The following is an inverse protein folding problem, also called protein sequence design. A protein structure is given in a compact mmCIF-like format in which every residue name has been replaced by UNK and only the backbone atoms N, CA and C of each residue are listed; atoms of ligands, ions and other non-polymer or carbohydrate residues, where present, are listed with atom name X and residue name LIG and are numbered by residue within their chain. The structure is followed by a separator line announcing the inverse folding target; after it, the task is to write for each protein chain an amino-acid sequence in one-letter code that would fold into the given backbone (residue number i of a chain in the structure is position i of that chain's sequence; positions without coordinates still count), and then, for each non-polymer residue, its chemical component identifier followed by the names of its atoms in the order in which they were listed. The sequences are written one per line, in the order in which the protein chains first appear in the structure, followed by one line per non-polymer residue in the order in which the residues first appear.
data_IF_790832374246
#
_entry.id   IF_790832374246
#
_cell.length_a   1.000
_cell.length_b   1.000
_cell.length_c   1.000
_cell.angle_alpha   90.00
_cell.angle_beta   90.00
_cell.angle_gamma   90.00
#
_symmetry.space_group_name_H-M   'P 1'
#
loop_
_entity.id
_entity.type
_entity.pdbx_description
1 polymer ?
#
# COMPACT_ATOMS: atom_id res chain seq x y z
N UNK A 1 -25.09 -9.84 -67.80
CA UNK A 1 -25.76 -10.26 -66.60
C UNK A 1 -24.39 -10.27 -65.97
N UNK A 2 -24.54 -9.82 -64.71
CA UNK A 2 -25.10 -8.95 -63.70
C UNK A 2 -25.01 -8.92 -62.61
N UNK A 3 -24.70 -8.52 -61.39
CA UNK A 3 -24.40 -8.01 -59.97
C UNK A 3 -22.94 -8.54 -59.81
N UNK A 4 -21.97 -8.57 -58.69
CA UNK A 4 -22.35 -7.10 -58.04
C UNK A 4 -21.15 -6.94 -57.31
N UNK A 5 -20.40 -6.02 -56.98
CA UNK A 5 -19.79 -5.32 -55.53
C UNK A 5 -18.51 -5.95 -54.95
N UNK A 6 -17.69 -5.37 -54.39
CA UNK A 6 -16.63 -5.58 -53.34
C UNK A 6 -15.03 -5.55 -53.67
N UNK A 7 -14.31 -3.98 -53.70
CA UNK A 7 -13.10 -4.07 -54.39
C UNK A 7 -12.79 -4.13 -52.92
N UNK A 8 -11.81 -5.13 -52.74
CA UNK A 8 -10.26 -4.92 -51.57
C UNK A 8 -9.35 -4.37 -52.50
N UNK A 9 -8.58 -3.58 -51.48
CA UNK A 9 -6.88 -3.68 -51.92
C UNK A 9 -6.07 -3.58 -50.46
N UNK A 10 -5.35 -4.17 -50.79
CA UNK A 10 -3.90 -4.24 -49.69
C UNK A 10 -3.05 -3.44 -49.74
N UNK A 11 -2.78 -2.88 -49.07
CA UNK A 11 -1.14 -2.82 -48.55
C UNK A 11 0.63 -2.74 -49.45
N UNK A 12 0.79 -2.04 -50.16
CA UNK A 12 2.46 -1.69 -49.80
C UNK A 12 2.84 -0.82 -49.64
N UNK A 13 3.97 -0.69 -48.83
CA UNK A 13 5.30 0.66 -48.40
C UNK A 13 5.85 1.11 -49.37
N UNK A 14 6.69 1.98 -48.99
CA UNK A 14 8.29 2.53 -49.83
C UNK A 14 7.70 4.07 -50.36
N UNK A 15 8.23 5.42 -50.23
CA UNK A 15 9.49 5.29 -49.70
C UNK A 15 9.74 7.04 -49.90
N UNK A 16 10.49 7.51 -48.64
CA UNK A 16 11.86 8.56 -48.43
C UNK A 16 11.45 9.79 -49.26
N UNK A 17 12.03 10.85 -47.55
CA UNK A 17 12.16 12.22 -48.19
C UNK A 17 13.69 12.81 -47.67
N UNK A 18 14.29 13.33 -48.30
CA UNK A 18 15.38 13.62 -47.60
C UNK A 18 15.41 15.19 -47.35
N UNK A 19 16.49 15.78 -46.38
CA UNK A 19 16.18 17.49 -46.04
C UNK A 19 17.03 18.17 -46.73
N UNK A 20 16.93 19.00 -46.43
CA UNK A 20 17.26 20.61 -47.36
C UNK A 20 17.94 21.47 -46.36
N UNK A 21 19.01 22.07 -46.15
CA UNK A 21 19.75 22.81 -45.49
C UNK A 21 19.50 24.37 -45.97
N UNK A 22 20.06 25.69 -44.84
CA UNK A 22 20.35 26.48 -45.11
C UNK A 22 19.62 28.06 -45.50
N UNK A 23 19.16 29.22 -44.54
CA UNK A 23 19.03 30.23 -45.11
C UNK A 23 19.52 30.95 -44.01
N UNK A 24 20.45 31.80 -44.13
CA UNK A 24 21.19 32.83 -42.95
C UNK A 24 20.19 33.78 -43.21
N UNK A 25 19.90 34.74 -41.86
CA UNK A 25 19.84 36.40 -41.85
C UNK A 25 20.16 36.48 -40.45
N UNK A 26 20.67 37.41 -39.43
CA UNK A 26 20.81 38.59 -39.35
C UNK A 26 21.10 39.02 -37.77
N UNK A 27 22.41 40.16 -37.83
CA UNK A 27 22.45 40.53 -36.49
C UNK A 27 21.98 41.09 -36.20
N UNK A 28 21.11 41.58 -34.80
CA UNK A 28 21.26 42.70 -34.14
C UNK A 28 21.56 42.39 -32.74
N UNK A 29 22.43 43.17 -31.84
CA UNK A 29 22.32 43.50 -30.54
C UNK A 29 21.64 44.36 -29.99
N UNK A 30 20.89 44.40 -28.97
CA UNK A 30 20.33 45.27 -27.93
C UNK A 30 20.46 44.67 -26.70
N UNK A 31 21.46 45.47 -25.97
CA UNK A 31 21.64 45.32 -24.26
C UNK A 31 20.39 45.50 -23.23
N UNK A 32 20.97 44.22 -22.30
CA UNK A 32 19.78 44.23 -21.53
C UNK A 32 20.40 45.50 -19.94
N UNK A 33 18.94 45.88 -20.34
CA UNK A 33 19.38 46.83 -18.58
C UNK A 33 19.46 45.90 -17.55
N UNK A 34 19.96 45.85 -16.41
CA UNK A 34 19.86 45.16 -15.14
C UNK A 34 19.44 47.05 -14.35
N UNK A 35 18.28 47.17 -13.62
CA UNK A 35 18.56 48.43 -12.77
C UNK A 35 18.67 47.68 -11.38
N UNK A 36 20.10 48.11 -10.34
CA UNK A 36 19.96 47.73 -9.49
C UNK A 36 18.91 48.50 -8.57
N UNK A 37 18.33 48.60 -7.43
CA UNK A 37 18.10 49.34 -6.12
C UNK A 37 19.61 49.53 -5.09
N UNK A 38 19.75 50.53 -4.45
CA UNK A 38 20.62 50.85 -3.67
C UNK A 38 20.16 51.21 -2.18
N UNK A 39 20.15 51.09 -1.58
CA UNK A 39 20.42 51.78 0.10
C UNK A 39 19.21 51.94 1.04
N UNK A 40 19.63 50.79 1.95
CA UNK A 40 19.52 51.28 3.05
C UNK A 40 18.20 51.77 3.89
N UNK A 41 18.04 51.32 5.34
CA UNK A 41 17.89 51.59 6.40
C UNK A 41 16.48 51.21 6.83
N UNK A 42 15.99 50.42 7.56
CA UNK A 42 15.43 50.61 9.30
C UNK A 42 14.29 50.58 9.52
N UNK A 43 14.21 48.52 10.01
CA UNK A 43 13.49 48.79 11.42
C UNK A 43 13.56 47.36 12.00
N UNK A 44 14.18 47.58 13.47
CA UNK A 44 14.24 46.48 14.72
C UNK A 44 12.78 46.04 14.59
N UNK A 45 12.26 44.90 14.60
CA UNK A 45 11.68 44.31 16.15
C UNK A 45 11.59 42.61 15.81
N UNK A 46 11.41 42.26 17.43
CA UNK A 46 11.47 41.15 18.30
C UNK A 46 11.76 40.24 17.40
N UNK A 47 12.98 39.57 17.42
CA UNK A 47 13.35 38.31 18.15
C UNK A 47 12.39 37.83 19.43
N UNK A 48 11.79 36.62 19.52
CA UNK A 48 11.76 36.25 20.80
C UNK A 48 11.42 34.12 20.28
N UNK A 49 12.65 33.78 20.57
CA UNK A 49 12.53 32.40 20.81
C UNK A 49 13.96 31.66 20.45
N UNK A 50 14.84 31.84 21.74
CA UNK A 50 16.16 31.17 21.30
C UNK A 50 16.53 30.46 22.65
N UNK A 51 16.91 29.25 22.50
CA UNK A 51 17.26 28.63 23.89
C UNK A 51 16.36 27.39 24.74
N UNK A 52 16.64 26.06 24.15
CA UNK A 52 17.12 25.29 24.60
C UNK A 52 17.66 23.57 23.96
N UNK A 53 18.55 23.60 22.57
CA UNK A 53 19.25 22.46 22.49
C UNK A 53 19.99 22.18 23.26
N UNK A 54 19.45 20.93 24.01
CA UNK A 54 20.43 19.75 24.74
C UNK A 54 20.56 18.65 23.68
N UNK A 55 21.88 18.72 23.60
CA UNK A 55 22.75 17.31 23.05
C UNK A 55 22.22 16.48 23.79
N UNK A 56 21.49 15.07 23.56
CA UNK A 56 21.16 14.12 24.28
C UNK A 56 21.98 13.10 23.00
N UNK A 57 23.19 12.19 23.81
CA UNK A 57 24.37 11.19 23.10
C UNK A 57 22.76 9.95 23.01
N UNK A 58 23.02 9.28 22.23
CA UNK A 58 22.67 7.72 22.39
C UNK A 58 23.01 7.41 23.20
N UNK A 59 22.22 6.68 24.14
CA UNK A 59 22.72 5.41 25.04
C UNK A 59 21.76 4.50 24.67
N UNK A 60 22.14 3.36 24.08
CA UNK A 60 21.09 2.27 23.85
C UNK A 60 21.17 1.69 25.38
N UNK A 61 19.90 1.72 25.27
CA UNK A 61 19.35 0.37 26.58
C UNK A 61 18.42 -0.56 26.10
N UNK A 62 18.25 -1.95 26.14
CA UNK A 62 17.58 -2.92 25.75
C UNK A 62 16.09 -2.87 26.17
N UNK A 63 15.38 -2.91 25.96
CA UNK A 63 13.90 -3.07 26.20
C UNK A 63 13.61 -4.03 26.16
N UNK A 64 13.66 -4.22 28.05
CA UNK A 64 12.87 -5.81 27.77
C UNK A 64 11.20 -5.74 28.27
N UNK A 65 10.70 -6.59 26.83
CA UNK A 65 9.29 -7.07 26.62
C UNK A 65 8.74 -7.89 28.10
N UNK A 66 7.74 -7.66 28.63
CA UNK A 66 7.24 -8.37 29.66
C UNK A 66 5.84 -9.27 28.48
N UNK A 67 6.36 -10.48 29.03
CA UNK A 67 5.47 -11.47 28.23
C UNK A 67 4.14 -11.30 28.76
N UNK A 68 3.23 -10.94 28.21
CA UNK A 68 1.58 -10.41 29.06
C UNK A 68 1.07 -11.17 27.77
N UNK A 69 0.24 -12.67 27.50
CA UNK A 69 -0.83 -13.27 27.27
C UNK A 69 -2.02 -12.58 26.46
N UNK A 70 -1.56 -12.85 25.24
CA UNK A 70 -2.49 -12.65 24.11
C UNK A 70 -3.90 -14.01 24.13
N UNK A 71 -4.65 -13.94 24.92
CA UNK A 71 -5.86 -15.22 23.99
C UNK A 71 -6.38 -14.85 22.78
N UNK A 72 -5.80 -16.34 22.05
CA UNK A 72 -6.84 -16.53 21.00
C UNK A 72 -8.56 -16.41 20.69
N UNK A 73 -8.50 -15.63 19.87
CA UNK A 73 -9.98 -15.77 19.25
C UNK A 73 -9.83 -16.68 18.39
N UNK A 74 -10.55 -18.14 18.77
CA UNK A 74 -10.78 -18.88 17.44
C UNK A 74 -12.42 -18.49 17.24
N UNK A 75 -12.23 -19.12 15.51
CA UNK A 75 -13.13 -18.33 14.77
C UNK A 75 -14.67 -18.78 15.05
N UNK A 76 -15.53 -18.06 14.60
CA UNK A 76 -16.72 -18.10 14.19
C UNK A 76 -17.08 -17.72 13.04
N UNK A 77 -17.73 -18.78 12.49
CA UNK A 77 -18.27 -18.76 10.88
C UNK A 77 -19.66 -17.71 11.28
N UNK A 78 -20.43 -17.27 10.13
CA UNK A 78 -21.30 -16.48 9.64
C UNK A 78 -22.46 -16.48 10.52
N UNK A 79 -22.78 -15.40 10.90
CA UNK A 79 -24.34 -14.62 10.49
C UNK A 79 -24.29 -12.93 11.15
N UNK A 80 -24.67 -12.52 9.88
CA UNK A 80 -25.19 -10.52 10.40
C UNK A 80 -26.17 -10.74 11.53
N UNK A 81 -25.75 -9.74 12.79
CA UNK A 81 -26.58 -9.98 13.63
C UNK A 81 -28.06 -9.16 13.38
N UNK A 82 -29.22 -9.57 14.05
CA UNK A 82 -30.41 -8.97 13.57
C UNK A 82 -30.61 -7.27 13.71
N UNK A 83 -31.08 -6.36 14.04
CA UNK A 83 -31.54 -5.00 13.65
C UNK A 83 -31.95 -4.59 14.67
N UNK A 84 -30.88 -3.64 15.90
CA UNK A 84 -32.17 -3.24 16.76
C UNK A 84 -31.14 -3.16 18.24
N UNK A 85 -30.36 -2.45 18.42
CA UNK A 85 -29.97 -2.20 19.77
C UNK A 85 -28.70 -1.11 19.95
N UNK A 86 -28.80 0.18 20.05
CA UNK A 86 -27.93 1.73 20.25
C UNK A 86 -26.92 0.62 20.89
N UNK A 87 -26.00 0.70 20.32
CA UNK A 87 -24.03 0.49 21.30
C UNK A 87 -23.53 -0.23 20.04
N UNK A 88 -22.26 0.57 20.07
CA UNK A 88 -21.14 0.35 19.28
C UNK A 88 -20.95 -0.43 17.76
N UNK A 89 -21.16 0.15 17.21
CA UNK A 89 -21.07 -0.16 15.17
C UNK A 89 -19.43 -1.27 15.48
N UNK A 90 -19.79 -2.47 14.60
CA UNK A 90 -19.05 -3.21 14.49
C UNK A 90 -17.72 -2.97 14.14
N UNK A 91 -16.33 -3.10 15.08
CA UNK A 91 -15.58 -2.76 14.84
C UNK A 91 -14.61 -3.04 13.15
N UNK A 92 -14.43 -1.78 12.55
CA UNK A 92 -14.08 -1.79 11.02
C UNK A 92 -12.25 -2.25 11.20
N UNK A 93 -11.64 -3.17 11.01
CA UNK A 93 -11.08 -3.88 11.48
C UNK A 93 -9.44 -3.06 10.90
N UNK A 94 -9.40 -2.05 9.83
CA UNK A 94 -8.37 -0.91 8.99
C UNK A 94 -8.49 0.04 10.26
N UNK A 95 -9.60 0.48 11.09
CA UNK A 95 -9.85 1.65 12.25
C UNK A 95 -8.18 1.94 12.83
N UNK A 96 -7.78 3.02 12.85
CA UNK A 96 -6.60 3.30 13.99
C UNK A 96 -7.62 3.09 15.39
N UNK A 97 -6.99 2.56 16.58
CA UNK A 97 -6.41 2.95 17.66
C UNK A 97 -6.56 4.05 18.63
N UNK A 98 -7.47 5.04 18.58
CA UNK A 98 -6.87 6.15 18.81
C UNK A 98 -6.55 6.89 20.59
N UNK A 99 -7.51 5.63 20.90
CA UNK A 99 -6.72 5.65 22.65
C UNK A 99 -5.53 5.14 22.64
N UNK A 100 -4.83 4.12 22.41
CA UNK A 100 -3.34 3.73 21.96
C UNK A 100 -2.80 4.49 21.51
N UNK A 101 -2.96 5.65 20.43
CA UNK A 101 -2.47 6.73 20.41
C UNK A 101 -2.40 7.77 21.17
N UNK A 102 -3.29 8.21 21.97
CA UNK A 102 -3.51 9.15 22.87
C UNK A 102 -2.20 8.01 24.60
N UNK A 103 -2.61 7.28 25.14
CA UNK A 103 -1.48 6.13 25.56
C UNK A 103 -0.03 6.60 25.27
N UNK A 104 -0.25 6.06 24.27
CA UNK A 104 1.64 6.39 23.53
C UNK A 104 1.76 7.91 23.78
N UNK A 105 1.06 9.20 23.39
CA UNK A 105 1.33 10.45 23.40
C UNK A 105 1.49 10.88 25.31
N UNK A 106 1.11 10.23 26.06
CA UNK A 106 1.02 10.04 27.60
C UNK A 106 2.59 9.71 28.04
N UNK A 107 2.78 8.71 27.29
CA UNK A 107 4.05 7.80 27.62
C UNK A 107 5.02 8.61 27.35
N UNK A 108 5.17 8.82 25.67
CA UNK A 108 6.37 9.47 25.20
C UNK A 108 6.16 11.25 25.39
N UNK A 109 5.39 12.41 25.58
CA UNK A 109 5.08 13.50 26.02
C UNK A 109 4.22 13.50 24.65
N UNK A 110 3.38 14.49 24.52
CA UNK A 110 2.65 14.99 22.92
C UNK A 110 3.37 15.81 22.09
N UNK A 111 4.31 16.47 22.31
CA UNK A 111 5.43 17.22 22.10
C UNK A 111 6.60 16.27 20.90
N UNK A 112 6.36 14.73 21.49
CA UNK A 112 7.29 14.32 20.67
C UNK A 112 6.87 13.17 19.55
N UNK A 113 5.41 13.43 19.19
CA UNK A 113 4.33 13.05 18.86
C UNK A 113 4.21 14.11 16.94
N UNK A 114 5.13 14.13 16.12
CA UNK A 114 4.66 15.08 15.10
C UNK A 114 3.60 15.04 14.09
N UNK A 115 3.15 13.40 14.34
CA UNK A 115 2.19 13.55 13.07
C UNK A 115 1.16 12.12 13.38
N UNK A 116 0.17 12.13 13.13
CA UNK A 116 -0.52 11.20 13.41
C UNK A 116 -1.22 10.65 11.88
N UNK A 117 -0.97 9.66 11.55
CA UNK A 117 -0.83 8.85 10.41
C UNK A 117 -2.34 7.83 10.10
N UNK A 118 -2.81 8.37 9.14
CA UNK A 118 -3.78 6.97 8.77
C UNK A 118 -4.04 6.63 7.69
N UNK A 119 -3.77 5.55 7.35
CA UNK A 119 -3.60 4.44 6.16
C UNK A 119 -4.80 4.56 5.53
N UNK A 120 -5.54 4.34 4.60
CA UNK A 120 -6.32 4.05 3.25
C UNK A 120 -6.45 3.13 2.14
N UNK A 121 -6.85 2.13 2.42
CA UNK A 121 -7.31 0.71 3.32
C UNK A 121 -5.97 0.95 4.21
N UNK A 122 -5.88 -0.04 5.00
CA UNK A 122 -5.08 -0.38 5.99
C UNK A 122 -4.47 -1.50 5.34
N UNK A 123 -3.12 -1.70 4.79
CA UNK A 123 -2.55 -2.52 4.19
C UNK A 123 -1.86 -3.90 5.03
N UNK A 124 -1.38 -2.89 5.94
CA UNK A 124 -0.64 -3.45 7.37
C UNK A 124 -1.69 -4.78 7.68
N UNK A 125 -3.16 -4.12 7.89
CA UNK A 125 -4.04 -5.50 8.06
C UNK A 125 -5.11 -5.94 6.95
N UNK A 126 -3.86 -6.46 5.96
CA UNK A 126 -4.60 -6.97 4.85
C UNK A 126 -6.23 -6.32 4.09
N UNK A 127 -5.64 -4.98 3.95
CA UNK A 127 -6.41 -3.66 3.02
C UNK A 127 -7.35 -3.68 3.33
N UNK A 128 -7.68 -4.19 4.62
CA UNK A 128 -9.29 -3.34 5.58
C UNK A 128 -9.44 -2.15 5.55
N UNK A 129 -10.61 -1.63 5.03
CA UNK A 129 -11.10 -0.22 5.18
C UNK A 129 -11.00 0.61 6.55
N UNK A 130 -10.81 1.59 6.30
CA UNK A 130 -10.78 2.94 7.59
C UNK A 130 -12.41 3.52 7.77
N UNK A 131 -13.38 3.46 8.28
CA UNK A 131 -14.57 3.90 8.22
C UNK A 131 -13.96 5.77 8.13
N UNK A 132 -15.31 6.93 7.97
CA UNK A 132 -14.90 8.13 7.75
C UNK A 132 -15.12 9.04 9.28
N UNK A 133 -15.61 8.05 10.33
CA UNK A 133 -15.96 8.17 11.82
C UNK A 133 -14.62 7.90 12.31
N UNK A 134 -13.74 7.12 11.96
CA UNK A 134 -12.25 6.75 12.73
C UNK A 134 -11.28 8.32 12.04
N UNK A 135 -11.37 8.36 10.87
CA UNK A 135 -10.71 9.26 10.25
C UNK A 135 -10.90 10.41 11.00
N UNK A 136 -12.34 10.94 11.40
CA UNK A 136 -12.77 12.20 12.29
C UNK A 136 -12.18 11.74 13.09
N UNK A 137 -12.08 10.60 14.25
CA UNK A 137 -11.79 10.44 15.39
C UNK A 137 -10.08 10.76 15.70
N UNK A 138 -9.79 10.79 14.33
CA UNK A 138 -8.29 10.53 14.12
C UNK A 138 -7.76 11.96 14.52
N UNK A 139 -8.21 12.63 13.11
CA UNK A 139 -7.98 13.97 13.32
C UNK A 139 -8.61 14.53 14.67
N UNK A 140 -9.29 14.62 15.64
CA UNK A 140 -9.33 15.47 16.73
C UNK A 140 -8.34 14.88 17.28
N UNK A 141 -7.53 13.81 17.59
CA UNK A 141 -6.50 13.36 17.97
C UNK A 141 -5.11 14.23 17.63
N UNK A 142 -4.91 13.93 16.43
CA UNK A 142 -4.29 15.08 16.16
C UNK A 142 -4.40 16.61 16.63
N UNK A 143 -5.40 17.11 16.57
CA UNK A 143 -5.41 18.24 17.29
C UNK A 143 -5.68 18.49 19.00
N UNK A 144 -5.96 17.82 19.35
CA UNK A 144 -5.35 17.46 21.02
C UNK A 144 -3.88 17.24 20.48
N UNK A 145 -3.14 16.95 20.32
CA UNK A 145 -1.33 16.76 20.14
C UNK A 145 -1.08 17.50 19.53
N UNK A 146 -1.10 18.44 18.94
CA UNK A 146 -0.90 19.61 17.75
C UNK A 146 0.40 18.96 16.95
N UNK A 147 -0.26 17.67 16.52
CA UNK A 147 0.49 16.70 15.27
C UNK A 147 -0.11 17.14 14.05
N UNK A 148 0.84 17.28 13.05
CA UNK A 148 -0.04 16.95 11.92
C UNK A 148 -0.68 15.86 11.66
N UNK A 149 -1.78 15.76 10.97
CA UNK A 149 -2.91 14.74 10.26
C UNK A 149 -2.45 14.46 8.98
N UNK A 150 -1.96 13.00 8.81
CA UNK A 150 -1.60 12.42 7.51
C UNK A 150 -2.63 11.45 7.27
N UNK A 151 -3.01 11.52 5.81
CA UNK A 151 -3.64 10.23 5.32
C UNK A 151 -2.81 9.77 4.27
N UNK A 152 -2.64 8.16 4.24
CA UNK A 152 -1.67 7.31 3.04
C UNK A 152 -2.86 7.34 2.34
N UNK A 153 -3.12 7.92 1.51
CA UNK A 153 -4.16 7.61 0.09
C UNK A 153 -4.01 6.74 -0.96
N UNK A 154 -2.95 5.81 -0.53
CA UNK A 154 -2.58 5.16 -1.79
C UNK A 154 -3.45 4.08 -2.32
N UNK A 155 -4.49 3.40 -1.36
CA UNK A 155 -6.09 3.14 -2.00
C UNK A 155 -7.02 3.49 -1.68
N UNK A 156 -7.24 5.02 -2.02
CA UNK A 156 -8.49 6.01 -1.60
C UNK A 156 -9.86 5.38 -2.15
N UNK A 157 -9.35 4.77 -3.30
CA UNK A 157 -10.81 4.93 -3.81
C UNK A 157 -11.42 3.09 -3.77
N UNK A 158 -10.26 2.53 -3.22
CA UNK A 158 -11.38 1.18 -2.58
C UNK A 158 -11.78 1.33 -1.32
N UNK A 159 -11.31 2.35 -0.64
CA UNK A 159 -11.22 2.64 0.88
C UNK A 159 -12.86 3.35 0.87
N UNK A 160 -12.71 4.38 -0.23
CA UNK A 160 -14.37 5.13 -0.38
C UNK A 160 -15.73 4.07 -0.74
N UNK A 161 -15.03 2.98 -1.97
CA UNK A 161 -15.81 1.81 -2.15
C UNK A 161 -16.56 1.50 -0.64
N UNK A 162 -15.62 0.45 0.45
CA UNK A 162 -15.99 0.41 1.09
C UNK A 162 -16.61 0.50 2.33
N UNK A 163 -16.67 2.33 2.62
CA UNK A 163 -17.60 2.88 3.11
C UNK A 163 -18.48 3.04 2.26
N UNK A 164 -18.86 3.42 1.08
CA UNK A 164 -20.09 2.91 0.20
C UNK A 164 -21.03 2.11 0.65
N UNK A 165 -20.38 0.92 0.67
CA UNK A 165 -21.25 -0.49 0.29
C UNK A 165 -21.26 -0.52 2.42
N UNK A 166 -20.68 0.32 2.90
CA UNK A 166 -20.76 -0.48 4.92
C UNK A 166 -21.33 0.65 5.44
N UNK A 167 -21.49 1.46 5.37
CA UNK A 167 -21.71 2.87 6.13
C UNK A 167 -22.84 3.53 6.01
N UNK A 168 -24.09 3.52 6.39
CA UNK A 168 -25.25 3.79 5.99
C UNK A 168 -25.38 5.02 6.23
N UNK A 169 -24.64 6.17 6.17
CA UNK A 169 -24.71 7.85 5.77
C UNK A 169 -23.58 7.83 4.50
N UNK A 170 -23.15 7.11 4.11
CA UNK A 170 -22.67 7.68 2.73
C UNK A 170 -23.35 6.49 1.62
N UNK A 171 -24.49 5.51 1.69
CA UNK A 171 -24.79 4.81 0.89
C UNK A 171 -25.38 5.31 -0.72
N UNK A 172 -25.77 6.78 -0.58
CA UNK A 172 -26.30 7.17 -1.82
C UNK A 172 -25.17 8.20 -1.90
N UNK A 173 -23.79 8.53 -1.37
CA UNK A 173 -22.66 9.09 -2.31
C UNK A 173 -22.10 8.57 -3.27
N UNK A 174 -21.31 9.16 -4.19
CA UNK A 174 -20.40 8.92 -4.83
C UNK A 174 -19.22 8.14 -4.40
N UNK A 175 -18.18 7.58 -5.21
CA UNK A 175 -16.96 7.29 -4.87
C UNK A 175 -16.18 8.40 -4.40
N UNK A 176 -16.32 9.15 -5.31
CA UNK A 176 -15.63 10.46 -5.45
C UNK A 176 -16.05 11.42 -4.61
N UNK A 177 -17.38 12.00 -3.85
CA UNK A 177 -17.71 12.29 -2.77
C UNK A 177 -17.01 11.47 -1.46
N UNK A 178 -16.91 10.75 -1.33
CA UNK A 178 -16.32 10.12 0.23
C UNK A 178 -15.35 9.75 -0.14
N UNK A 179 -14.70 9.87 -1.08
CA UNK A 179 -12.69 9.84 -1.07
C UNK A 179 -12.65 11.62 -0.95
N UNK A 180 -13.15 12.16 -1.66
CA UNK A 180 -12.71 13.70 -1.39
C UNK A 180 -13.38 14.23 0.41
N UNK A 181 -14.67 13.68 1.08
CA UNK A 181 -14.99 13.95 2.19
C UNK A 181 -13.99 13.43 3.44
N UNK A 182 -13.53 12.02 2.94
CA UNK A 182 -12.61 11.55 3.93
C UNK A 182 -10.75 12.18 3.98
N UNK A 183 -10.30 12.59 2.90
CA UNK A 183 -9.07 13.56 2.32
C UNK A 183 -9.37 14.76 3.04
N UNK A 184 -10.54 15.14 3.15
CA UNK A 184 -11.11 16.80 3.26
C UNK A 184 -10.55 16.75 4.89
N UNK A 185 -10.03 16.05 5.56
CA UNK A 185 -9.55 16.03 7.46
C UNK A 185 -8.64 16.15 7.56
N UNK A 186 -7.22 15.39 6.48
CA UNK A 186 -6.24 15.32 6.47
C UNK A 186 -5.44 17.38 5.84
N UNK A 187 -3.94 17.46 7.00
CA UNK A 187 -3.29 18.03 6.70
C UNK A 187 -2.34 18.12 5.63
N UNK A 188 -1.87 16.43 5.68
CA UNK A 188 -1.50 16.48 4.62
C UNK A 188 -1.85 15.13 4.00
N UNK A 189 -1.49 14.82 2.59
CA UNK A 189 -1.33 13.20 1.83
C UNK A 189 -0.38 12.76 1.51
N UNK A 190 -0.08 11.32 1.39
CA UNK A 190 1.01 10.97 1.13
C UNK A 190 0.42 9.81 -0.05
N UNK A 191 0.39 10.05 -1.25
CA UNK A 191 -0.22 8.97 -2.31
C UNK A 191 0.97 8.61 -3.61
N UNK A 192 1.13 7.00 -3.09
CA UNK A 192 1.51 6.39 -5.04
C UNK A 192 0.62 6.30 -6.11
N UNK A 193 0.97 6.66 -6.93
CA UNK A 193 -0.25 6.65 -8.18
C UNK A 193 -0.49 5.29 -8.33
N UNK A 194 1.10 4.50 -7.68
CA UNK A 194 1.14 2.79 -8.53
C UNK A 194 0.05 1.80 -8.13
N UNK A 195 -1.09 2.42 -7.04
CA UNK A 195 -2.29 1.85 -6.81
C UNK A 195 -3.29 2.32 -7.16
N UNK A 196 -4.15 3.02 -6.57
CA UNK A 196 -5.52 3.42 -6.91
C UNK A 196 -5.13 5.05 -7.53
N UNK A 197 -3.69 5.32 -8.67
CA UNK A 197 -3.53 6.71 -9.43
C UNK A 197 -3.48 5.60 -10.51
N UNK A 198 -3.77 4.19 -10.41
CA UNK A 198 -4.10 3.08 -11.82
C UNK A 198 -2.61 3.42 -13.10
N UNK A 199 -1.65 3.98 -12.45
CA UNK A 199 -0.07 4.16 -13.12
C UNK A 199 1.15 3.11 -12.77
N UNK A 200 1.86 3.25 -13.70
CA UNK A 200 3.16 1.99 -13.56
C UNK A 200 4.13 3.13 -12.85
N UNK A 201 4.06 4.32 -12.57
CA UNK A 201 5.40 4.81 -11.49
C UNK A 201 4.50 5.96 -11.15
N UNK A 202 4.63 6.98 -10.54
CA UNK A 202 4.96 8.32 -9.84
C UNK A 202 3.64 8.00 -8.23
N UNK A 203 3.69 9.45 -8.04
CA UNK A 203 3.19 9.48 -6.67
C UNK A 203 3.20 11.33 -6.19
N UNK A 204 2.86 11.84 -5.63
CA UNK A 204 2.95 13.01 -4.72
C UNK A 204 2.21 12.92 -3.60
N UNK A 205 2.78 14.03 -2.82
CA UNK A 205 2.85 14.73 -1.43
C UNK A 205 1.49 16.08 -1.76
N UNK A 206 0.41 16.41 -1.20
CA UNK A 206 -1.00 17.13 -1.11
C UNK A 206 -1.14 17.63 0.28
N UNK A 207 -0.47 19.10 0.38
CA UNK A 207 -0.61 19.71 1.89
C UNK A 207 -1.94 20.54 2.11
N UNK A 208 -2.62 20.73 2.31
CA UNK A 208 -3.59 21.65 2.75
C UNK A 208 -3.38 22.98 2.29
N UNK A 209 -4.30 23.71 1.58
CA UNK A 209 -3.43 25.41 1.44
C UNK A 209 -4.32 25.81 2.86
N UNK A 210 -3.58 25.75 3.40
CA UNK A 210 -3.65 26.28 4.88
C UNK A 210 -2.40 27.54 5.16
N UNK A 211 -2.69 28.56 5.62
CA UNK A 211 -1.38 29.27 6.13
C UNK A 211 -0.34 28.56 7.23
N UNK A 212 -1.03 27.84 8.30
CA UNK A 212 -0.90 27.34 9.32
C UNK A 212 0.92 26.29 8.37
N UNK A 213 0.45 25.54 7.53
CA UNK A 213 1.02 24.84 7.12
C UNK A 213 2.03 24.93 5.68
N UNK A 214 2.14 26.59 5.98
CA UNK A 214 3.13 27.17 4.64
C UNK A 214 4.64 26.55 4.91
N UNK A 215 5.32 26.55 6.23
CA UNK A 215 5.96 26.35 6.88
C UNK A 215 6.80 24.46 6.64
N UNK A 216 5.82 23.76 6.76
CA UNK A 216 5.59 22.51 6.21
C UNK A 216 5.45 22.37 4.37
N UNK A 217 4.91 22.77 3.87
CA UNK A 217 5.24 23.12 2.13
C UNK A 217 6.60 23.49 2.02
N UNK A 218 7.00 24.43 2.60
CA UNK A 218 8.06 24.85 2.13
C UNK A 218 9.40 24.23 2.18
N UNK A 219 9.44 23.19 3.51
CA UNK A 219 10.64 22.38 3.69
C UNK A 219 10.02 20.78 3.00
N UNK A 220 8.95 20.67 2.80
CA UNK A 220 8.71 19.64 1.72
C UNK A 220 8.90 19.56 0.19
N UNK A 221 8.81 21.16 -0.19
CA UNK A 221 9.03 21.83 -1.50
C UNK A 221 10.67 21.62 -1.57
N UNK A 222 11.53 22.06 -0.33
CA UNK A 222 12.93 21.76 -0.51
C UNK A 222 13.27 20.06 -0.93
N UNK A 223 12.95 19.86 0.21
CA UNK A 223 13.30 17.68 -0.10
C UNK A 223 12.95 17.49 -1.35
N UNK A 224 11.70 18.03 -1.65
CA UNK A 224 11.53 17.51 -3.23
C UNK A 224 12.10 17.49 -4.18
N UNK A 225 12.91 19.36 -4.40
CA UNK A 225 13.88 19.43 -5.20
C UNK A 225 14.78 18.75 -5.04
N UNK A 226 15.53 18.54 -3.69
CA UNK A 226 16.93 17.50 -3.77
C UNK A 226 16.72 16.12 -3.55
N UNK A 227 15.55 15.63 -3.66
CA UNK A 227 15.73 14.27 -4.13
C UNK A 227 14.96 13.82 -5.46
N UNK A 228 13.41 14.34 -5.95
CA UNK A 228 13.25 14.29 -6.81
C UNK A 228 13.19 14.79 -8.37
N UNK A 229 13.56 15.94 -8.17
CA UNK A 229 13.24 16.90 -9.11
C UNK A 229 12.19 18.20 -8.73
N UNK A 230 12.15 19.25 -9.62
CA UNK A 230 11.77 20.56 -9.57
C UNK A 230 9.92 20.24 -9.31
N UNK A 231 8.94 21.09 -8.63
CA UNK A 231 8.01 20.87 -8.06
C UNK A 231 7.07 20.98 -9.06
N UNK A 232 6.93 20.74 -10.08
CA UNK A 232 6.31 21.02 -11.24
C UNK A 232 6.14 19.38 -11.87
N UNK A 233 7.20 19.05 -11.86
CA UNK A 233 7.14 17.62 -12.02
C UNK A 233 7.36 16.20 -11.12
N UNK A 234 8.60 16.45 -10.34
CA UNK A 234 8.85 15.84 -9.31
C UNK A 234 9.21 14.72 -9.26
N UNK A 235 10.41 14.35 -10.37
CA UNK A 235 10.92 13.29 -10.60
C UNK A 235 10.01 12.08 -11.60
N UNK A 236 8.78 12.67 -12.18
CA UNK A 236 7.90 12.02 -13.00
C UNK A 236 8.05 12.89 -14.34
N UNK A 237 7.97 12.03 -15.79
CA UNK A 237 7.93 12.66 -16.95
C UNK A 237 6.82 13.56 -17.15
N UNK A 238 6.75 14.31 -18.03
CA UNK A 238 4.90 14.57 -18.10
C UNK A 238 4.19 13.89 -19.05
N UNK A 239 4.14 12.44 -19.72
CA UNK A 239 3.72 11.35 -19.82
C UNK A 239 3.10 11.18 -18.79
N UNK A 240 3.83 10.55 -17.59
CA UNK A 240 3.26 9.97 -16.04
C UNK A 240 2.41 10.54 -15.80
N UNK A 241 2.46 12.14 -15.68
CA UNK A 241 1.51 13.29 -14.82
C UNK A 241 0.24 12.84 -15.77
N UNK A 242 0.32 13.10 -16.74
CA UNK A 242 -0.67 13.01 -17.41
C UNK A 242 -1.60 11.55 -17.28
N UNK A 243 -1.00 10.45 -17.25
CA UNK A 243 -1.54 9.05 -16.92
C UNK A 243 -1.88 9.28 -15.82
N UNK A 244 -0.96 9.70 -14.65
CA UNK A 244 -1.70 10.18 -13.16
C UNK A 244 -3.16 10.32 -13.07
N UNK A 245 -3.27 11.83 -13.70
CA UNK A 245 -3.84 12.53 -13.55
C UNK A 245 -5.36 11.71 -14.27
N UNK A 246 -4.98 11.47 -15.42
CA UNK A 246 -6.65 10.11 -16.16
C UNK A 246 -6.66 9.11 -15.39
N UNK A 247 -5.78 8.41 -14.38
CA UNK A 247 -5.67 7.30 -13.48
C UNK A 247 -7.03 7.78 -12.47
N UNK A 248 -6.44 8.69 -11.95
CA UNK A 248 -7.34 9.23 -10.69
C UNK A 248 -8.81 9.13 -10.86
N UNK A 249 -9.40 9.49 -12.15
CA UNK A 249 -10.22 10.24 -12.50
C UNK A 249 -11.13 9.07 -12.45
N UNK A 250 -10.60 8.02 -13.25
CA UNK A 250 -11.14 6.44 -13.64
C UNK A 250 -11.19 5.70 -12.11
N UNK A 251 -10.30 6.03 -11.32
CA UNK A 251 -10.19 5.39 -10.06
C UNK A 251 -11.29 5.04 -9.23
N UNK A 252 -12.13 6.24 -9.20
CA UNK A 252 -13.37 6.93 -8.59
C UNK A 252 -14.75 6.18 -9.45
N UNK A 253 -14.51 5.74 -10.58
CA UNK A 253 -15.50 5.16 -11.42
C UNK A 253 -16.25 4.39 -10.45
N UNK A 254 -17.76 4.18 -10.33
CA UNK A 254 -18.46 2.72 -9.07
C UNK A 254 -17.80 1.84 -9.94
N UNK A 255 -18.52 1.66 -11.14
CA UNK A 255 -18.49 0.43 -12.19
C UNK A 255 -17.13 -0.48 -11.97
N UNK A 256 -16.01 0.60 -12.14
CA UNK A 256 -14.52 -0.20 -11.87
C UNK A 256 -14.13 -0.56 -10.29
N UNK A 257 -14.55 0.20 -9.73
CA UNK A 257 -13.47 -0.18 -8.14
C UNK A 257 -14.78 -1.44 -7.86
N UNK A 258 -15.98 -1.39 -7.91
CA UNK A 258 -16.74 -2.39 -8.06
C UNK A 258 -16.30 -3.83 -8.43
N UNK A 259 -16.10 -3.67 -9.92
CA UNK A 259 -15.58 -5.02 -10.51
C UNK A 259 -14.23 -5.15 -9.78
N UNK A 260 -13.11 -4.24 -9.46
CA UNK A 260 -11.62 -4.02 -9.10
C UNK A 260 -12.27 -4.79 -7.68
N UNK A 261 -12.68 -4.83 -7.04
CA UNK A 261 -12.99 -5.06 -5.48
C UNK A 261 -13.48 -6.81 -5.29
N UNK A 262 -14.80 -6.74 -6.30
CA UNK A 262 -15.60 -8.22 -6.55
C UNK A 262 -14.63 -9.22 -7.48
N UNK A 263 -13.47 -8.63 -8.04
CA UNK A 263 -12.48 -9.47 -8.38
C UNK A 263 -11.45 -9.88 -7.49
N UNK A 264 -11.18 -9.27 -6.37
CA UNK A 264 -10.45 -10.06 -4.98
C UNK A 264 -11.52 -10.82 -4.32
N UNK A 265 -12.76 -10.75 -4.16
CA UNK A 265 -13.68 -11.16 -2.93
C UNK A 265 -13.96 -12.53 -3.71
N UNK A 266 -13.79 -12.41 -5.26
CA UNK A 266 -14.05 -13.76 -6.44
C UNK A 266 -13.16 -14.77 -5.63
N UNK A 267 -11.41 -14.33 -5.77
CA UNK A 267 -10.34 -15.13 -5.47
C UNK A 267 -10.60 -15.54 -4.04
N UNK A 268 -11.10 -14.82 -2.83
CA UNK A 268 -10.88 -15.30 -1.77
C UNK A 268 -12.30 -16.31 -2.03
N UNK A 269 -13.05 -16.69 -2.05
CA UNK A 269 -14.17 -17.32 -2.35
C UNK A 269 -13.64 -18.43 -3.26
N UNK A 270 -12.75 -18.24 -4.29
CA UNK A 270 -13.11 -19.70 -4.83
C UNK A 270 -11.97 -20.51 -4.23
N UNK A 271 -11.24 -20.03 -3.17
CA UNK A 271 -10.02 -20.27 -2.86
C UNK A 271 -10.70 -20.65 -0.86
N UNK A 272 -11.79 -20.14 -0.83
CA UNK A 272 -12.45 -20.75 0.60
C UNK A 272 -13.34 -21.93 0.25
N UNK A 273 -13.99 -21.98 -0.90
CA UNK A 273 -14.55 -23.13 -1.15
C UNK A 273 -13.85 -24.55 -1.76
N UNK A 274 -12.73 -23.96 -2.03
CA UNK A 274 -11.44 -25.13 -1.50
C UNK A 274 -10.75 -25.18 -0.42
N UNK A 275 -11.36 -25.03 0.82
CA UNK A 275 -10.90 -25.34 2.06
C UNK A 275 -9.18 -24.65 2.46
N UNK A 276 -9.07 -23.72 1.76
CA UNK A 276 -7.81 -22.65 1.86
C UNK A 276 -8.35 -21.81 3.20
N UNK A 277 -6.90 -21.34 3.64
CA UNK A 277 -7.39 -20.65 5.16
C UNK A 277 -7.15 -19.24 4.66
N UNK A 278 -8.26 -18.26 4.19
CA UNK A 278 -8.04 -17.29 3.56
C UNK A 278 -8.76 -16.56 5.09
N UNK A 279 -7.65 -15.17 4.86
CA UNK A 279 -8.07 -13.98 5.48
C UNK A 279 -9.48 -13.18 5.13
N UNK A 280 -10.94 -13.14 6.20
CA UNK A 280 -12.23 -12.57 5.64
C UNK A 280 -12.74 -11.80 6.67
N UNK A 281 -13.54 -10.65 6.04
CA UNK A 281 -13.64 -10.65 4.75
C UNK A 281 -12.25 -10.12 4.24
N UNK A 282 -12.26 -10.45 2.70
CA UNK A 282 -11.16 -9.51 1.82
C UNK A 282 -11.04 -8.35 1.82
N UNK A 283 -9.67 -7.79 2.03
CA UNK A 283 -9.40 -6.32 1.69
C UNK A 283 -9.63 -5.86 0.21
N UNK A 284 -9.60 -4.93 -0.14
CA UNK A 284 -9.56 -4.11 -1.56
C UNK A 284 -8.94 -4.70 -2.64
N UNK A 285 -6.87 -5.68 -2.42
CA UNK A 285 -6.38 -5.03 -3.50
C UNK A 285 -6.10 -6.91 -3.28
N UNK A 286 -5.81 -7.71 -2.16
CA UNK A 286 -5.57 -8.80 -2.28
C UNK A 286 -6.05 -10.17 -1.14
N UNK A 287 -5.85 -11.23 -1.48
CA UNK A 287 -6.42 -12.51 -0.79
C UNK A 287 -5.04 -12.30 0.36
N UNK A 288 -5.25 -12.74 1.67
CA UNK A 288 -4.47 -13.35 1.96
C UNK A 288 -4.53 -14.63 2.68
N UNK A 289 -3.69 -15.33 3.06
CA UNK A 289 -3.69 -17.23 2.70
C UNK A 289 -2.44 -17.26 4.21
N UNK A 290 -3.57 -17.64 5.17
CA UNK A 290 -2.84 -18.44 6.50
C UNK A 290 -2.38 -19.42 6.04
N UNK A 291 -0.68 -19.21 5.80
CA UNK A 291 0.30 -20.70 5.50
C UNK A 291 0.44 -21.61 6.41
N UNK A 292 0.44 -20.63 7.52
CA UNK A 292 0.68 -21.71 8.91
C UNK A 292 -0.74 -22.71 8.94
N UNK A 293 -1.69 -22.11 8.70
CA UNK A 293 -2.95 -22.99 8.67
C UNK A 293 -3.18 -24.22 7.57
N UNK A 294 -2.54 -23.76 6.60
CA UNK A 294 -2.42 -24.39 4.76
C UNK A 294 -1.37 -25.59 5.11
N UNK A 295 -0.10 -25.31 6.23
CA UNK A 295 0.94 -26.35 6.01
C UNK A 295 1.16 -26.38 7.75
N UNK A 296 0.07 -27.59 8.42
CA UNK A 296 0.50 -26.93 9.87
C UNK A 296 1.79 -27.63 10.29
N UNK A 297 2.09 -28.91 9.59
CA UNK A 297 3.34 -29.78 9.77
C UNK A 297 4.46 -29.11 9.70
N UNK A 298 4.64 -27.61 9.23
CA UNK A 298 5.98 -27.17 8.69
C UNK A 298 6.09 -25.80 9.98
N UNK A 299 7.16 -25.68 10.88
CA UNK A 299 6.84 -25.29 11.76
C UNK A 299 7.80 -23.68 11.26
N UNK A 300 7.09 -22.54 12.23
CA UNK A 300 7.53 -21.05 11.82
C UNK A 300 8.68 -21.26 11.28
N UNK A 301 9.82 -21.73 12.03
CA UNK A 301 11.50 -21.38 11.90
C UNK A 301 12.03 -22.33 10.59
N UNK A 302 10.80 -23.06 9.98
CA UNK A 302 11.21 -23.39 8.80
C UNK A 302 10.43 -22.49 7.66
N UNK A 303 9.80 -21.40 8.03
CA UNK A 303 9.21 -20.29 7.33
C UNK A 303 7.40 -20.76 6.23
N UNK A 304 6.65 -21.76 6.56
CA UNK A 304 6.02 -22.36 5.69
C UNK A 304 5.09 -21.42 4.83
N UNK A 305 5.31 -19.90 5.21
CA UNK A 305 4.56 -18.92 4.30
C UNK A 305 5.71 -18.95 2.89
N UNK A 306 6.64 -18.98 2.77
CA UNK A 306 7.98 -19.24 2.09
C UNK A 306 7.87 -20.34 1.43
N UNK A 307 7.57 -21.56 1.89
CA UNK A 307 7.28 -22.55 1.43
C UNK A 307 6.21 -22.44 0.95
N UNK A 308 4.89 -22.36 0.76
CA UNK A 308 4.08 -21.97 0.18
C UNK A 308 3.73 -21.34 -1.12
N UNK A 309 4.86 -20.34 -1.16
CA UNK A 309 5.11 -19.52 -2.17
C UNK A 309 5.94 -20.41 -3.28
N UNK A 310 6.94 -20.89 -2.31
CA UNK A 310 7.63 -22.15 -3.84
C UNK A 310 6.91 -23.05 -4.19
N UNK A 311 5.62 -23.65 -3.29
CA UNK A 311 4.94 -24.76 -4.40
C UNK A 311 3.91 -24.04 -5.44
N UNK A 312 3.19 -23.02 -4.80
CA UNK A 312 2.14 -22.50 -5.87
C UNK A 312 3.15 -21.95 -7.21
N UNK A 313 4.61 -21.41 -6.96
CA UNK A 313 5.17 -21.05 -8.59
C UNK A 313 5.89 -22.47 -8.91
N UNK A 314 5.83 -23.26 -8.29
CA UNK A 314 6.45 -24.79 -8.84
C UNK A 314 5.40 -25.78 -9.87
N UNK A 315 4.23 -25.61 -9.05
CA UNK A 315 2.89 -26.52 -9.29
C UNK A 315 2.36 -25.58 -10.36
N UNK A 316 1.69 -24.23 -10.43
CA UNK A 316 1.06 -23.26 -11.49
C UNK A 316 1.79 -22.05 -12.01
N UNK A 317 2.97 -21.99 -11.45
CA UNK A 317 3.63 -20.25 -12.10
C UNK A 317 2.98 -19.07 -11.31
N UNK A 318 2.41 -19.50 -10.04
CA UNK A 318 1.27 -18.45 -9.37
C UNK A 318 2.26 -18.06 -8.27
N UNK A 319 2.87 -16.83 -8.34
CA UNK A 319 3.84 -16.09 -7.75
C UNK A 319 2.80 -15.22 -6.62
N UNK A 320 2.80 -15.88 -5.56
CA UNK A 320 2.60 -14.74 -4.56
C UNK A 320 3.71 -13.94 -3.32
N UNK A 321 3.35 -13.76 -2.60
CA UNK A 321 4.31 -12.74 -1.07
C UNK A 321 4.26 -13.48 -0.25
N UNK A 322 5.49 -13.74 0.45
CA UNK A 322 5.24 -13.97 1.98
C UNK A 322 5.50 -12.71 2.48
N UNK A 323 4.74 -12.81 3.98
CA UNK A 323 4.60 -11.12 4.77
C UNK A 323 4.33 -11.86 6.40
N UNK A 324 5.07 -13.05 6.09
CA UNK A 324 5.26 -13.83 7.72
C UNK A 324 6.67 -13.50 8.08
N UNK A 325 7.18 -14.46 9.44
CA UNK A 325 8.36 -14.40 10.30
C UNK A 325 9.62 -14.41 8.88
N UNK A 326 9.51 -14.96 7.99
CA UNK A 326 10.90 -14.68 6.66
C UNK A 326 10.98 -13.10 6.38
N UNK A 327 9.84 -12.62 5.94
CA UNK A 327 9.97 -11.09 5.65
C UNK A 327 9.68 -9.74 6.82
N UNK A 328 9.47 -10.57 7.88
CA UNK A 328 9.61 -9.77 9.16
C UNK A 328 10.14 -10.44 10.57
N UNK A 329 11.28 -10.57 10.36
CA UNK A 329 12.19 -11.58 11.41
C UNK A 329 11.67 -10.67 12.75
N UNK A 330 11.45 -11.48 14.01
CA UNK A 330 11.90 -11.36 15.49
C UNK A 330 10.47 -10.77 15.23
N UNK A 331 9.31 -11.06 14.81
CA UNK A 331 7.72 -10.16 15.11
C UNK A 331 6.66 -11.36 15.12
N UNK A 332 5.97 -11.89 15.82
CA UNK A 332 4.82 -12.41 16.56
C UNK A 332 4.08 -12.33 15.01
N UNK A 333 4.14 -12.15 13.68
CA UNK A 333 2.46 -11.48 13.14
C UNK A 333 2.70 -13.02 12.44
N UNK A 334 1.30 -13.34 11.67
CA UNK A 334 0.71 -14.45 11.39
C UNK A 334 1.19 -14.79 10.01
N UNK A 335 1.50 -16.31 9.74
CA UNK A 335 2.57 -16.61 8.93
C UNK A 335 1.43 -16.37 7.29
N UNK A 336 1.40 -14.98 6.85
CA UNK A 336 0.43 -14.97 5.97
C UNK A 336 1.31 -14.99 4.72
N UNK A 337 0.54 -15.49 3.29
CA UNK A 337 0.88 -15.41 2.10
C UNK A 337 -0.09 -14.57 0.71
N UNK A 338 0.39 -13.23 0.71
CA UNK A 338 -0.46 -12.03 -0.19
C UNK A 338 -0.49 -12.61 -2.00
N UNK A 339 -1.44 -12.61 -2.16
CA UNK A 339 -2.14 -12.58 -3.56
C UNK A 339 -2.36 -11.64 -3.68
N UNK A 340 -1.54 -10.82 -4.29
CA UNK A 340 -1.90 -9.31 -5.05
C UNK A 340 -2.26 -9.48 -6.36
N UNK A 341 -3.36 -8.68 -6.69
CA UNK A 341 -3.96 -8.51 -7.89
C UNK A 341 -3.72 -7.11 -8.28
N UNK A 342 -2.72 -7.11 -9.62
CA UNK A 342 -2.95 -6.16 -10.23
C UNK A 342 -4.13 -5.37 -11.23
N UNK A 343 -4.87 -4.34 -10.84
CA UNK A 343 -5.87 -3.82 -11.48
C UNK A 343 -5.93 -3.71 -13.04
N UNK A 344 -7.10 -4.02 -13.30
CA UNK A 344 -7.19 -4.35 -14.99
C UNK A 344 -6.39 -5.19 -15.52
N UNK A 345 -5.46 -6.77 -14.95
CA UNK A 345 -4.79 -7.13 -16.05
C UNK A 345 -5.36 -8.44 -15.74
N UNK A 346 -6.25 -9.27 -15.06
CA UNK A 346 -6.14 -10.72 -14.66
C UNK A 346 -7.67 -10.41 -15.03
N UNK A 347 -8.26 -11.94 -15.57
CA UNK A 347 -9.59 -12.10 -15.67
C UNK A 347 -9.90 -13.25 -14.66
N UNK A 348 -11.36 -13.90 -15.21
CA UNK A 348 -11.89 -15.00 -14.21
C UNK A 348 -10.98 -16.12 -14.07
N UNK A 349 -10.72 -16.65 -15.56
CA UNK A 349 -10.27 -17.90 -15.70
C UNK A 349 -8.52 -18.13 -15.11
N UNK A 350 -7.83 -16.38 -15.04
CA UNK A 350 -6.88 -16.10 -13.96
C UNK A 350 -6.72 -16.68 -12.95
N UNK A 351 -7.79 -16.25 -11.92
CA UNK A 351 -8.53 -16.73 -10.64
C UNK A 351 -8.25 -17.88 -10.13
N UNK A 352 -9.37 -18.65 -11.23
CA UNK A 352 -9.64 -20.10 -11.35
C UNK A 352 -8.31 -21.23 -11.21
N UNK A 353 -7.45 -20.57 -12.12
CA UNK A 353 -6.17 -20.89 -12.51
C UNK A 353 -5.46 -20.85 -11.29
N UNK A 354 -5.40 -19.78 -10.58
CA UNK A 354 -5.27 -19.55 -8.70
C UNK A 354 -5.46 -20.78 -7.99
N UNK A 355 -6.77 -20.79 -8.06
CA UNK A 355 -7.52 -21.57 -6.97
C UNK A 355 -7.29 -22.80 -7.02
N UNK A 356 -7.54 -23.46 -8.39
CA UNK A 356 -6.68 -24.83 -8.72
C UNK A 356 -5.19 -25.17 -8.33
N UNK A 357 -4.43 -24.28 -8.26
CA UNK A 357 -2.86 -24.31 -8.32
C UNK A 357 -2.79 -24.84 -6.91
N UNK A 358 -3.68 -23.83 -5.69
CA UNK A 358 -4.08 -24.51 -4.53
C UNK A 358 -4.56 -25.76 -4.59
N UNK A 359 -5.77 -26.20 -4.70
CA UNK A 359 -6.46 -27.47 -4.83
C UNK A 359 -4.95 -28.17 -4.93
N UNK A 360 -4.22 -28.65 -6.05
CA UNK A 360 -3.32 -29.49 -6.52
C UNK A 360 -1.90 -28.92 -5.09
N UNK A 361 -1.52 -28.14 -4.91
CA UNK A 361 -0.62 -28.17 -3.73
C UNK A 361 -1.29 -28.84 -2.38
N UNK A 362 -2.58 -28.40 -2.42
CA UNK A 362 -3.30 -29.15 -1.11
C UNK A 362 -3.00 -30.72 -0.61
N UNK A 363 -3.23 -31.21 -2.25
CA UNK A 363 -2.66 -32.60 -2.19
C UNK A 363 -1.81 -33.11 -1.83
N UNK A 364 -0.48 -32.40 -2.64
CA UNK A 364 0.68 -32.52 -2.52
C UNK A 364 1.19 -32.76 -0.88
N UNK A 365 0.32 -31.69 -0.23
CA UNK A 365 0.66 -31.22 0.93
C UNK A 365 0.26 -32.34 1.95
N UNK A 366 -0.60 -32.92 1.60
CA UNK A 366 -1.79 -33.87 2.15
C UNK A 366 -0.41 -35.48 1.57
N UNK A 367 0.17 -35.00 1.03
CA UNK A 367 1.01 -36.82 0.79
C UNK A 367 2.12 -36.77 1.42
N UNK A 368 2.44 -35.19 2.45
CA UNK A 368 3.74 -35.06 3.11
C UNK A 368 4.87 -35.07 1.81
N UNK A 369 4.57 -34.13 0.81
CA UNK A 369 5.95 -33.93 -0.34
C UNK A 369 5.95 -32.55 0.16
N UNK A 370 5.87 -31.76 1.11
CA UNK A 370 6.21 -30.57 1.33
C UNK A 370 7.33 -30.21 2.87
N UNK A 371 8.29 -30.05 2.24
CA UNK A 371 9.43 -29.48 3.16
C UNK A 371 9.03 -27.99 3.50
N UNK A 372 9.90 -27.47 4.44
CA UNK A 372 9.77 -26.78 4.72
C UNK A 372 11.08 -26.40 4.40
N UNK A 373 11.55 -24.56 4.67
CA UNK A 373 12.72 -24.04 3.93
C UNK A 373 13.53 -23.80 5.35
N UNK A 374 15.03 -23.47 4.79
CA UNK A 374 15.92 -23.23 5.66
C UNK A 374 16.72 -22.15 4.55
N UNK A 375 17.79 -20.50 5.47
CA UNK A 375 18.05 -20.05 5.11
C UNK A 375 19.83 -20.39 4.89
N UNK A 376 19.83 -20.38 3.68
CA UNK A 376 21.89 -20.47 3.03
C UNK A 376 22.47 -19.70 2.97
N UNK A 377 22.01 -18.48 2.27
CA UNK A 377 22.95 -16.90 2.65
C UNK A 377 21.59 -16.13 2.63
N UNK A 378 22.39 -15.33 3.98
CA UNK A 378 21.31 -13.76 4.70
C UNK A 378 22.33 -12.37 4.45
N UNK A 379 21.71 -11.77 3.96
CA UNK A 379 21.79 -10.26 3.79
C UNK A 379 22.28 -9.97 5.26
N UNK A 380 23.21 -9.02 5.29
CA UNK A 380 23.83 -8.53 6.43
C UNK A 380 22.90 -7.38 7.14
N UNK A 381 21.48 -7.23 6.55
CA UNK A 381 20.46 -6.04 7.26
C UNK A 381 19.42 -7.37 7.10
N UNK A 382 18.89 -7.85 8.11
CA UNK A 382 17.95 -9.00 7.98
C UNK A 382 16.55 -8.68 7.79
N UNK A 383 16.13 -7.56 7.96
CA UNK A 383 14.57 -6.56 7.52
C UNK A 383 15.20 -6.99 6.05
N UNK A 384 16.05 -6.68 5.04
CA UNK A 384 16.17 -6.85 3.95
C UNK A 384 16.28 -8.67 3.08
N UNK A 385 16.46 -9.43 4.19
CA UNK A 385 16.10 -11.24 3.72
C UNK A 385 15.46 -11.46 2.71
N UNK A 386 14.09 -11.22 3.09
CA UNK A 386 12.84 -11.04 1.99
C UNK A 386 13.13 -10.75 0.30
N UNK A 387 14.23 -9.92 0.25
CA UNK A 387 14.03 -9.60 -1.10
C UNK A 387 15.73 -10.37 -1.60
N UNK A 388 16.27 -11.05 -1.13
CA UNK A 388 17.95 -11.42 -1.38
C UNK A 388 18.06 -12.43 -0.77
N UNK A 389 17.81 -12.68 0.18
CA UNK A 389 18.28 -14.27 0.79
C UNK A 389 18.62 -15.58 -0.46
N UNK A 390 19.29 -16.31 -0.39
CA UNK A 390 19.08 -17.82 -0.48
C UNK A 390 18.64 -18.55 0.18
N UNK A 391 17.20 -19.69 0.02
CA UNK A 391 17.30 -20.73 0.45
C UNK A 391 17.19 -22.44 -0.08
N UNK A 392 16.81 -23.26 0.79
CA UNK A 392 17.06 -24.51 0.14
C UNK A 392 15.88 -25.18 1.20
N UNK A 393 15.14 -26.62 0.53
CA UNK A 393 14.42 -27.40 1.23
C UNK A 393 15.26 -28.16 2.80
N UNK A 394 14.64 -27.63 3.73
CA UNK A 394 15.03 -28.78 4.94
C UNK A 394 14.88 -30.06 4.34
N UNK A 395 16.79 -30.94 4.83
CA UNK A 395 16.49 -32.21 4.50
C UNK A 395 16.22 -33.04 5.98
N UNK A 396 15.54 -34.36 5.50
CA UNK A 396 14.89 -34.71 6.76
C UNK A 396 15.87 -35.38 6.78
N UNK A 397 16.14 -35.34 8.78
CA UNK A 397 17.51 -36.00 9.18
C UNK A 397 17.43 -37.46 8.96
N UNK A 398 18.09 -37.94 8.39
CA UNK A 398 18.59 -39.28 8.06
C UNK A 398 18.64 -39.71 9.51
N UNK A 399 17.42 -40.80 9.42
CA UNK A 399 17.52 -41.21 11.29
C UNK A 399 19.23 -41.91 11.40
N UNK A 400 19.79 -41.19 12.18
CA UNK A 400 21.12 -42.22 12.51
C UNK A 400 20.61 -43.70 13.05
N UNK A 401 20.82 -44.64 12.27
CA UNK A 401 20.46 -45.99 12.81
C UNK A 401 21.95 -46.06 13.47
N UNK A 402 21.59 -45.70 14.77
CA UNK A 402 22.86 -46.33 15.79
C UNK A 402 23.28 -47.79 15.34
N UNK A 403 24.32 -48.25 14.62
CA UNK A 403 24.76 -49.64 14.72
C UNK A 403 25.33 -49.55 15.97
N UNK A 404 24.93 -50.69 16.74
CA UNK A 404 25.01 -51.31 18.24
C UNK A 404 26.23 -51.91 18.31
#
# INVERSE_FOLDING_TARGET
MGRDDGRRRGLRREREFRPTARGNLGRDGVRAHHPRPSGTRGRERSLRRAGRRRRLRAEQHPLRHDAGAHRQQRGRTGRLPPRGCAGRRPAVRGDLDVEKVRELADEVGAENVPAVLVTITNNSLAGQPVSVENVREARAVADELDATFVVDACRFAENAYFVREREDEFADWSVADIAREQLSYADAIVMSGKKDGLVNVGGFVGIRDDPELDDLYAKTRERGILYEGFTTYGGMAGRDLEAMAVGLREAVEESYVADRVGQVQRLGDLLADRDVPVERPTGGHAVYVNAAEFLPEIPTEQFPGQALVCELYREGAVRGVELGSFAFPETDRPELVRLSLPRRTYGADHLEHVAETFERVAERRDAGEISGLEIVDEPEMAELRHFSAELRPVREREATTADD
#
